data_IF_774605984152
#
_entry.id   IF_774605984152
#
_cell.length_a   1.000
_cell.length_b   1.000
_cell.length_c   1.000
_cell.angle_alpha   90.00
_cell.angle_beta   90.00
_cell.angle_gamma   90.00
#
_symmetry.space_group_name_H-M   'P 1'
#
loop_
_entity.id
_entity.type
_entity.pdbx_description
1 polymer ?
#
# COMPACT_ATOMS: atom_id res chain seq x y z
N UNK A 1 52.42 -9.07 63.70
CA UNK A 1 52.54 -10.68 64.31
C UNK A 1 52.59 -11.65 63.29
N UNK A 2 51.11 -12.48 63.21
CA UNK A 2 51.12 -13.21 62.75
C UNK A 2 51.11 -13.42 60.88
N UNK A 3 50.97 -12.11 60.26
CA UNK A 3 51.39 -11.47 58.90
C UNK A 3 52.09 -11.67 58.64
N UNK A 4 53.68 -11.54 59.55
CA UNK A 4 55.20 -10.89 59.33
C UNK A 4 55.93 -12.42 59.41
N UNK A 5 54.92 -13.52 60.23
CA UNK A 5 55.01 -14.76 60.28
C UNK A 5 54.98 -15.83 59.49
N UNK A 6 53.73 -15.57 58.73
CA UNK A 6 53.12 -15.83 57.92
C UNK A 6 54.21 -15.67 56.26
N UNK A 7 54.50 -14.04 56.45
CA UNK A 7 55.18 -13.78 55.27
C UNK A 7 56.86 -14.34 54.92
N UNK A 8 57.39 -14.52 56.46
CA UNK A 8 58.70 -15.76 56.81
C UNK A 8 58.61 -16.92 56.31
N UNK A 9 57.64 -17.19 56.71
CA UNK A 9 57.04 -19.21 56.54
C UNK A 9 57.28 -18.93 54.43
N UNK A 10 55.83 -18.39 54.11
CA UNK A 10 56.54 -17.78 52.71
C UNK A 10 57.85 -17.81 51.60
N UNK A 11 58.74 -17.01 52.40
CA UNK A 11 59.80 -16.74 51.57
C UNK A 11 61.21 -18.03 51.69
N UNK A 12 60.73 -18.91 52.72
CA UNK A 12 61.29 -20.16 53.04
C UNK A 12 60.82 -21.14 51.99
N UNK A 13 60.13 -21.25 51.42
CA UNK A 13 58.65 -22.50 50.89
C UNK A 13 59.53 -22.19 49.23
N UNK A 14 59.76 -23.79 49.00
CA UNK A 14 60.01 -23.59 48.12
C UNK A 14 58.36 -23.49 46.83
N UNK A 15 58.79 -23.52 45.44
CA UNK A 15 57.68 -23.08 44.47
C UNK A 15 57.18 -24.14 44.33
N UNK A 16 57.42 -25.18 44.35
CA UNK A 16 56.91 -26.65 44.49
C UNK A 16 55.72 -26.77 45.44
N UNK A 17 56.78 -26.67 47.04
CA UNK A 17 56.01 -26.84 48.34
C UNK A 17 55.00 -25.70 48.13
N UNK A 18 54.91 -24.56 47.51
CA UNK A 18 53.53 -23.80 47.90
C UNK A 18 52.83 -24.09 46.68
N UNK A 19 52.72 -24.60 45.61
CA UNK A 19 52.04 -25.24 44.64
C UNK A 19 51.30 -26.48 45.22
N UNK A 20 51.55 -27.59 45.81
CA UNK A 20 51.90 -27.99 46.90
C UNK A 20 50.29 -28.07 47.46
N UNK A 21 50.86 -27.31 48.56
CA UNK A 21 49.80 -26.62 49.49
C UNK A 21 48.86 -25.86 48.93
N UNK A 22 48.85 -25.71 47.91
CA UNK A 22 47.41 -24.93 47.18
C UNK A 22 47.09 -26.18 46.66
N UNK A 23 47.22 -27.11 46.11
CA UNK A 23 46.59 -28.69 45.35
C UNK A 23 45.72 -28.99 46.46
N UNK A 24 46.82 -28.77 48.01
CA UNK A 24 45.90 -29.61 48.88
C UNK A 24 44.69 -29.00 49.60
N UNK A 25 44.92 -27.13 49.40
CA UNK A 25 43.87 -26.49 49.80
C UNK A 25 42.88 -26.35 48.91
N UNK A 26 43.06 -26.74 47.42
CA UNK A 26 41.61 -26.97 46.57
C UNK A 26 41.00 -27.98 46.41
N UNK A 27 42.06 -29.36 47.17
CA UNK A 27 41.44 -30.83 47.38
C UNK A 27 40.18 -30.67 48.44
N UNK A 28 40.96 -30.36 49.22
CA UNK A 28 39.80 -29.95 50.74
C UNK A 28 38.48 -29.06 50.16
N UNK A 29 38.98 -27.71 49.49
CA UNK A 29 37.83 -27.04 49.44
C UNK A 29 36.79 -28.02 48.26
N UNK A 30 37.12 -28.43 47.15
CA UNK A 30 36.36 -29.44 46.40
C UNK A 30 35.49 -30.95 46.99
N UNK A 31 36.34 -31.07 48.13
CA UNK A 31 35.35 -32.34 48.80
C UNK A 31 34.11 -31.33 49.72
N UNK A 32 34.46 -30.43 50.19
CA UNK A 32 33.62 -29.11 51.14
C UNK A 32 32.64 -28.96 49.94
N UNK A 33 32.73 -28.39 48.89
CA UNK A 33 31.60 -28.42 47.85
C UNK A 33 30.90 -29.39 47.20
N UNK A 34 31.09 -30.82 47.07
CA UNK A 34 31.20 -31.94 46.73
C UNK A 34 29.56 -32.61 48.03
N UNK A 35 30.12 -31.93 49.17
CA UNK A 35 29.21 -32.61 50.30
C UNK A 35 28.47 -31.12 50.83
N UNK A 36 28.17 -29.96 49.98
CA UNK A 36 27.89 -28.53 50.58
C UNK A 36 26.24 -29.45 50.43
N UNK A 37 25.39 -28.99 51.21
CA UNK A 37 23.75 -29.02 51.34
C UNK A 37 23.06 -27.46 50.30
N UNK A 38 22.31 -27.75 49.56
CA UNK A 38 21.91 -26.59 48.09
C UNK A 38 21.91 -25.14 49.31
N UNK A 39 21.56 -24.92 50.50
CA UNK A 39 21.30 -24.17 51.36
C UNK A 39 22.52 -23.54 52.15
N UNK A 40 23.53 -23.96 52.33
CA UNK A 40 25.10 -24.50 52.04
C UNK A 40 25.97 -23.61 51.00
N UNK A 41 25.44 -23.72 49.95
CA UNK A 41 25.85 -23.62 48.44
C UNK A 41 25.55 -22.14 48.57
N UNK A 42 24.22 -21.99 48.82
CA UNK A 42 23.79 -20.67 48.15
C UNK A 42 24.14 -19.63 49.30
N UNK A 43 23.94 -19.62 50.44
CA UNK A 43 24.84 -18.77 51.11
C UNK A 43 26.52 -18.50 50.64
N UNK A 44 27.22 -19.31 50.04
CA UNK A 44 28.66 -19.46 49.66
C UNK A 44 28.26 -18.53 48.28
N UNK A 45 27.34 -18.89 47.57
CA UNK A 45 27.92 -17.88 46.35
C UNK A 45 26.75 -16.52 46.54
N UNK A 46 25.65 -16.56 47.40
CA UNK A 46 25.73 -15.37 47.76
C UNK A 46 26.67 -14.20 48.29
N UNK A 47 27.67 -14.74 49.37
CA UNK A 47 28.39 -14.24 49.93
C UNK A 47 29.83 -13.74 49.08
N UNK A 48 29.88 -14.71 47.84
CA UNK A 48 30.95 -14.59 46.86
C UNK A 48 30.41 -13.51 45.80
N UNK A 49 29.25 -13.92 45.39
CA UNK A 49 28.60 -12.26 45.13
C UNK A 49 28.52 -10.83 45.29
N UNK A 50 28.36 -10.67 46.66
CA UNK A 50 28.70 -9.53 47.34
C UNK A 50 29.93 -9.18 47.73
N UNK A 51 31.10 -10.35 47.69
CA UNK A 51 32.30 -9.82 48.03
C UNK A 51 32.73 -9.14 46.13
N UNK A 52 32.22 -10.10 45.03
CA UNK A 52 32.47 -9.34 44.62
C UNK A 52 32.16 -8.10 43.69
N UNK A 53 30.51 -8.59 44.38
CA UNK A 53 30.26 -6.27 44.36
C UNK A 53 30.76 -5.74 44.55
N UNK A 54 31.51 -5.76 45.47
CA UNK A 54 32.47 -4.75 46.77
C UNK A 54 33.20 -4.72 45.59
N UNK A 55 34.22 -5.49 45.29
CA UNK A 55 35.04 -5.30 44.84
C UNK A 55 35.19 -4.08 43.35
N UNK A 56 34.10 -5.03 42.40
CA UNK A 56 33.53 -4.37 41.29
C UNK A 56 33.07 -2.69 41.88
N UNK A 57 32.62 -2.03 42.88
CA UNK A 57 32.39 -0.83 43.10
C UNK A 57 33.34 0.08 43.35
N UNK A 58 35.17 -1.02 44.69
CA UNK A 58 35.70 -0.13 45.16
C UNK A 58 37.10 -0.16 43.52
N UNK A 59 36.32 -0.57 42.27
CA UNK A 59 37.68 -0.51 41.27
C UNK A 59 38.35 0.84 40.67
N UNK A 60 39.34 1.54 40.54
CA UNK A 60 39.68 2.34 39.79
C UNK A 60 39.91 2.24 38.46
N UNK A 61 39.04 2.92 37.18
CA UNK A 61 38.82 3.40 36.07
C UNK A 61 39.44 2.22 35.12
N UNK A 62 40.93 2.60 35.78
CA UNK A 62 41.93 1.98 35.09
C UNK A 62 42.29 0.50 35.60
N UNK A 63 42.19 -0.20 36.65
CA UNK A 63 41.78 -1.54 36.87
C UNK A 63 40.64 -2.23 36.70
N UNK A 64 39.65 -0.92 35.99
CA UNK A 64 38.55 -2.01 35.41
C UNK A 64 38.29 -1.66 34.12
N UNK A 65 39.79 -1.14 33.86
CA UNK A 65 39.89 -0.93 31.89
C UNK A 65 40.94 -2.15 31.74
N UNK A 66 41.57 -2.57 32.07
CA UNK A 66 42.60 -3.78 32.66
C UNK A 66 41.42 -5.28 32.29
N UNK A 67 40.64 -5.25 33.35
CA UNK A 67 40.13 -6.11 33.21
C UNK A 67 38.91 -5.99 32.31
N UNK A 68 38.50 -5.64 31.93
CA UNK A 68 37.46 -5.47 30.56
C UNK A 68 38.55 -5.68 29.34
N UNK A 69 39.80 -4.93 29.32
CA UNK A 69 40.49 -5.64 28.32
C UNK A 69 41.06 -6.91 28.24
N UNK A 70 41.52 -7.44 29.01
CA UNK A 70 41.56 -9.08 29.18
C UNK A 70 40.04 -9.85 29.07
N UNK A 71 39.23 -9.28 29.38
CA UNK A 71 37.86 -10.01 29.06
C UNK A 71 37.84 -10.13 27.66
N UNK A 72 38.20 -8.95 26.85
CA UNK A 72 37.69 -8.81 25.23
C UNK A 72 38.91 -9.75 24.88
N UNK A 73 39.99 -9.75 25.51
CA UNK A 73 40.72 -10.41 24.78
C UNK A 73 40.54 -11.99 24.87
N UNK A 74 40.08 -12.43 26.60
CA UNK A 74 39.86 -13.91 25.89
C UNK A 74 38.81 -14.37 25.45
N UNK A 75 37.77 -12.98 24.96
CA UNK A 75 36.69 -13.06 24.46
C UNK A 75 36.63 -13.42 23.03
N UNK A 76 37.57 -12.83 22.19
CA UNK A 76 38.49 -12.59 21.28
C UNK A 76 39.27 -14.31 20.65
N UNK A 77 39.65 -14.56 21.69
CA UNK A 77 40.60 -16.03 21.57
C UNK A 77 39.84 -17.34 21.98
N UNK A 78 38.22 -17.21 22.72
CA UNK A 78 37.54 -18.19 22.41
C UNK A 78 36.53 -18.10 20.81
N UNK A 79 36.09 -16.91 20.80
CA UNK A 79 35.61 -16.98 19.06
C UNK A 79 36.47 -16.84 18.27
N UNK A 80 38.13 -17.22 18.08
CA UNK A 80 38.50 -17.49 17.17
C UNK A 80 38.79 -19.11 17.36
N UNK A 81 38.80 -19.65 17.97
CA UNK A 81 38.77 -20.99 18.16
C UNK A 81 37.53 -21.75 18.13
N UNK A 82 36.54 -21.20 17.89
CA UNK A 82 35.16 -21.63 17.65
C UNK A 82 34.99 -22.63 16.64
N UNK A 83 34.45 -24.01 17.28
CA UNK A 83 33.63 -24.74 15.64
C UNK A 83 33.27 -24.06 14.76
N UNK A 84 32.34 -24.63 13.55
CA UNK A 84 31.14 -23.97 12.96
C UNK A 84 29.88 -24.50 13.65
N UNK A 85 29.56 -24.95 14.58
CA UNK A 85 28.70 -25.76 15.07
C UNK A 85 29.06 -24.84 16.29
N UNK A 86 29.37 -24.67 17.03
CA UNK A 86 29.40 -24.00 18.32
C UNK A 86 29.25 -22.77 18.13
N UNK A 87 30.03 -22.24 16.71
CA UNK A 87 29.47 -20.60 16.31
C UNK A 87 28.00 -20.71 15.77
N UNK A 88 27.37 -21.49 15.16
CA UNK A 88 25.92 -21.68 14.89
C UNK A 88 25.20 -21.46 16.19
N UNK A 89 25.38 -22.45 16.91
CA UNK A 89 24.76 -22.32 18.31
C UNK A 89 24.69 -21.39 18.98
N UNK A 90 25.93 -20.33 18.99
CA UNK A 90 25.93 -19.10 19.41
C UNK A 90 25.41 -18.15 19.21
N UNK A 91 25.36 -17.98 17.65
CA UNK A 91 24.27 -17.27 16.56
C UNK A 91 23.13 -17.39 16.77
N UNK A 92 22.11 -18.27 16.85
CA UNK A 92 21.30 -18.87 17.08
C UNK A 92 20.84 -18.57 18.10
N UNK A 93 21.51 -18.92 19.61
CA UNK A 93 20.81 -18.12 21.18
C UNK A 93 20.95 -16.63 21.01
N UNK A 94 21.89 -16.33 19.79
CA UNK A 94 21.35 -14.78 20.16
C UNK A 94 20.42 -14.38 19.18
N UNK A 95 20.20 -14.59 18.02
CA UNK A 95 19.01 -14.64 17.14
C UNK A 95 17.49 -14.77 18.33
N UNK A 96 17.83 -15.81 19.15
CA UNK A 96 16.26 -16.38 19.70
C UNK A 96 16.56 -15.11 20.85
N UNK A 97 17.34 -14.90 21.77
CA UNK A 97 17.53 -13.81 22.53
C UNK A 97 17.19 -12.24 21.93
N UNK A 98 17.70 -11.94 20.89
CA UNK A 98 16.79 -10.59 20.11
C UNK A 98 15.63 -10.76 19.92
N UNK A 99 15.14 -11.98 19.61
CA UNK A 99 13.76 -11.72 19.03
C UNK A 99 12.63 -11.49 20.59
N UNK A 100 13.37 -12.51 21.37
CA UNK A 100 12.53 -12.55 22.54
C UNK A 100 12.81 -10.70 23.36
N UNK A 101 13.48 -10.22 23.26
CA UNK A 101 13.84 -8.61 23.66
C UNK A 101 12.98 -7.80 22.69
N UNK A 102 12.67 -7.97 21.84
CA UNK A 102 11.77 -7.89 20.51
C UNK A 102 10.87 -7.79 21.05
N UNK A 103 10.28 -8.66 21.50
CA UNK A 103 8.95 -9.63 21.66
C UNK A 103 8.56 -8.39 23.35
N UNK A 104 9.33 -8.11 23.75
CA UNK A 104 9.31 -7.50 25.01
C UNK A 104 9.30 -5.74 25.11
N UNK A 105 9.54 -5.36 24.35
CA UNK A 105 10.04 -4.23 23.63
C UNK A 105 8.66 -3.18 23.97
N UNK A 106 8.72 -2.29 24.93
CA UNK A 106 7.75 -0.97 25.12
C UNK A 106 7.32 -0.92 23.79
N UNK A 107 6.35 0.43 23.66
CA UNK A 107 5.97 1.33 22.44
C UNK A 107 7.12 2.11 22.27
N UNK A 108 7.75 2.59 23.21
CA UNK A 108 8.62 3.88 23.51
C UNK A 108 9.98 3.36 23.35
N UNK A 109 10.41 2.16 23.76
CA UNK A 109 11.65 1.29 23.31
C UNK A 109 11.51 0.47 21.91
N UNK A 110 10.79 0.70 21.33
CA UNK A 110 10.22 0.54 19.55
C UNK A 110 10.76 1.59 19.01
N UNK A 111 9.68 2.50 19.64
CA UNK A 111 9.78 3.66 18.45
C UNK A 111 11.68 4.53 18.58
N UNK A 112 12.21 4.38 19.90
CA UNK A 112 13.40 4.63 19.75
C UNK A 112 14.61 4.19 19.27
N UNK A 113 14.31 2.63 19.09
CA UNK A 113 15.06 1.66 17.92
C UNK A 113 14.94 1.96 16.73
N UNK A 114 13.31 2.31 16.29
CA UNK A 114 13.05 2.54 15.01
C UNK A 114 13.48 4.06 14.86
N UNK A 115 13.94 4.74 15.50
CA UNK A 115 14.33 6.36 15.47
C UNK A 115 15.67 6.16 14.97
N UNK A 116 16.65 5.12 15.78
CA UNK A 116 18.17 5.19 15.71
C UNK A 116 18.87 4.21 14.66
N UNK A 117 17.78 3.53 14.13
CA UNK A 117 17.68 2.65 12.94
C UNK A 117 17.19 3.46 11.39
N UNK A 118 16.29 5.07 11.54
CA UNK A 118 16.14 5.92 10.11
C UNK A 118 17.23 6.80 10.37
N UNK A 119 18.15 6.92 11.76
CA UNK A 119 18.86 7.99 11.64
C UNK A 119 19.99 7.62 11.27
N UNK A 120 20.90 6.36 11.65
CA UNK A 120 21.52 5.48 10.90
C UNK A 120 21.72 5.71 9.62
N UNK A 121 20.46 4.80 8.85
CA UNK A 121 20.31 4.82 7.42
C UNK A 121 20.22 6.06 6.94
N UNK A 122 19.95 7.57 7.22
CA UNK A 122 19.95 8.61 6.88
C UNK A 122 21.13 9.21 6.60
N UNK A 123 22.00 8.98 7.79
CA UNK A 123 23.31 9.09 7.52
C UNK A 123 24.33 8.19 6.79
N UNK A 124 23.88 6.93 6.19
CA UNK A 124 24.18 5.92 5.41
C UNK A 124 24.13 6.71 3.94
N UNK A 125 23.38 7.10 3.94
CA UNK A 125 22.90 7.75 2.56
C UNK A 125 23.08 9.08 2.29
N UNK A 126 23.24 10.05 3.72
CA UNK A 126 24.06 11.18 3.32
C UNK A 126 25.22 10.81 2.93
N UNK A 127 26.36 9.88 2.88
CA UNK A 127 27.79 9.43 3.36
C UNK A 127 27.52 8.85 1.94
N UNK A 128 26.71 8.63 1.07
CA UNK A 128 26.80 7.83 -0.13
C UNK A 128 27.76 8.24 -1.61
N UNK A 129 28.39 7.73 -1.95
CA UNK A 129 28.74 8.04 -3.09
C UNK A 129 28.07 7.83 -4.33
N UNK A 130 28.19 8.40 -5.02
CA UNK A 130 27.03 8.48 -6.54
C UNK A 130 27.70 7.07 -7.19
N UNK A 131 28.62 5.98 -7.03
CA UNK A 131 28.20 4.83 -7.83
C UNK A 131 27.24 4.22 -7.04
N UNK A 132 27.65 4.08 -4.91
CA UNK A 132 27.22 3.28 -4.44
C UNK A 132 25.94 3.65 -4.37
N UNK A 133 25.12 4.73 -4.62
CA UNK A 133 23.94 5.07 -5.09
C UNK A 133 23.25 4.40 -6.12
N UNK A 134 24.23 4.93 -7.53
CA UNK A 134 23.59 4.32 -8.10
C UNK A 134 23.26 2.71 -8.70
N UNK A 135 24.51 1.87 -7.92
CA UNK A 135 24.50 0.02 -7.61
C UNK A 135 22.99 0.27 -6.96
N UNK A 136 22.97 1.03 -5.51
CA UNK A 136 21.61 1.00 -5.08
C UNK A 136 20.27 1.48 -5.61
N UNK A 137 20.15 2.20 -6.43
CA UNK A 137 19.09 2.50 -7.40
C UNK A 137 18.84 1.81 -8.41
N UNK A 138 19.83 0.87 -9.23
CA UNK A 138 19.85 -0.58 -9.88
C UNK A 138 19.23 -1.15 -9.67
N UNK A 139 19.67 -1.84 -8.13
CA UNK A 139 18.98 -2.68 -7.18
C UNK A 139 17.57 -2.51 -6.83
N UNK A 140 17.19 -1.36 -6.83
CA UNK A 140 15.49 -0.94 -6.37
C UNK A 140 15.03 -1.09 -7.59
N UNK A 141 15.36 -0.81 -8.53
CA UNK A 141 15.12 -0.49 -10.12
C UNK A 141 14.55 -2.05 -10.49
N UNK A 142 15.81 -3.27 -10.24
CA UNK A 142 15.03 -4.32 -10.88
C UNK A 142 14.26 -5.13 -9.65
N UNK A 143 14.43 -4.91 -8.18
CA UNK A 143 13.30 -5.33 -7.28
C UNK A 143 12.15 -4.83 -8.00
N UNK A 144 12.00 -3.82 -8.20
CA UNK A 144 10.43 -3.04 -8.64
C UNK A 144 9.74 -3.54 -9.95
N UNK A 145 11.19 -3.62 -11.05
CA UNK A 145 10.91 -4.96 -12.38
C UNK A 145 10.22 -6.44 -11.95
N UNK A 146 11.17 -6.89 -11.04
CA UNK A 146 10.64 -8.25 -10.90
C UNK A 146 9.24 -8.11 -9.83
N UNK A 147 8.68 -7.23 -9.13
CA UNK A 147 7.99 -6.71 -8.26
C UNK A 147 6.36 -6.87 -9.82
N UNK A 148 6.96 -5.96 -10.45
CA UNK A 148 5.66 -5.64 -11.45
C UNK A 148 5.73 -6.79 -12.50
N UNK A 149 6.64 -7.81 -13.20
CA UNK A 149 6.74 -8.53 -13.32
C UNK A 149 5.53 -9.83 -13.16
N UNK A 150 5.35 -9.99 -11.89
CA UNK A 150 5.08 -10.76 -10.89
C UNK A 150 3.60 -10.55 -10.59
N UNK A 151 3.00 -9.43 -10.83
CA UNK A 151 1.86 -8.41 -10.79
C UNK A 151 0.47 -8.95 -11.28
N UNK A 152 -0.37 -10.22 -10.50
CA UNK A 152 -1.76 -10.34 -11.37
C UNK A 152 -2.18 -9.26 -12.03
N UNK A 153 -3.16 -9.31 -13.01
CA UNK A 153 -4.20 -8.39 -13.65
C UNK A 153 -4.75 -7.09 -12.54
N UNK A 154 -5.31 -7.82 -10.90
CA UNK A 154 -6.43 -6.98 -9.92
C UNK A 154 -5.19 -6.26 -9.62
N UNK A 155 -4.12 -6.47 -9.03
CA UNK A 155 -3.21 -5.85 -8.52
C UNK A 155 -2.54 -4.97 -9.55
N UNK A 156 -2.53 -5.33 -10.31
CA UNK A 156 -2.05 -4.06 -11.61
C UNK A 156 -3.13 -3.02 -11.85
N UNK A 157 -4.45 -3.42 -11.68
CA UNK A 157 -5.70 -2.85 -12.17
C UNK A 157 -5.78 -1.78 -10.54
N UNK A 158 -5.53 -2.29 -9.28
CA UNK A 158 -5.58 -1.72 -8.25
C UNK A 158 -4.19 -0.63 -8.19
N UNK A 159 -3.19 -0.58 -8.48
CA UNK A 159 -2.81 0.17 -8.92
C UNK A 159 -2.42 1.48 -9.65
N UNK A 160 -2.90 0.49 -10.63
CA UNK A 160 -3.11 1.77 -11.82
C UNK A 160 -4.58 2.85 -11.47
N UNK A 161 -5.32 2.40 -10.66
CA UNK A 161 -6.61 3.12 -9.92
C UNK A 161 -6.17 3.89 -9.05
N UNK A 162 -5.19 3.41 -8.37
CA UNK A 162 -4.39 4.40 -7.11
C UNK A 162 -3.70 5.64 -7.45
N UNK A 163 -3.22 5.17 -8.72
CA UNK A 163 -2.16 6.20 -9.72
C UNK A 163 -3.16 7.55 -10.46
N UNK A 164 -4.02 6.90 -10.87
CA UNK A 164 -5.25 7.59 -11.66
C UNK A 164 -5.92 8.61 -10.45
N UNK A 165 -5.99 8.23 -9.24
CA UNK A 165 -6.66 9.03 -8.16
C UNK A 165 -5.97 9.80 -7.33
N UNK A 166 -4.61 9.40 -7.26
CA UNK A 166 -3.70 10.40 -6.96
C UNK A 166 -3.12 11.41 -7.94
N UNK A 167 -3.21 11.21 -9.46
CA UNK A 167 -2.79 12.12 -10.10
C UNK A 167 -4.04 12.85 -10.51
N UNK A 168 -5.42 12.81 -10.29
CA UNK A 168 -6.75 13.42 -10.12
C UNK A 168 -7.22 14.86 -9.05
N UNK A 169 -6.65 13.90 -7.99
CA UNK A 169 -6.29 14.52 -6.74
C UNK A 169 -5.06 15.87 -6.43
N UNK A 170 -3.90 15.71 -7.46
CA UNK A 170 -2.82 16.18 -7.92
C UNK A 170 -3.43 17.51 -8.95
N UNK A 171 -3.80 17.23 -9.73
CA UNK A 171 -4.67 17.89 -10.62
C UNK A 171 -6.07 19.06 -10.18
N UNK A 172 -6.56 18.51 -9.37
CA UNK A 172 -7.34 19.36 -8.37
C UNK A 172 -6.96 20.13 -7.43
N UNK A 173 -5.98 20.20 -6.99
CA UNK A 173 -4.94 21.07 -6.32
C UNK A 173 -4.22 21.41 -6.82
N UNK A 174 -4.07 21.83 -8.45
CA UNK A 174 -3.01 22.71 -8.91
C UNK A 174 -3.30 24.26 -9.04
N UNK A 175 -2.42 24.87 -8.76
CA UNK A 175 -2.98 26.60 -9.04
C UNK A 175 -2.84 26.58 -10.52
N UNK A 176 -3.29 27.84 -10.85
CA UNK A 176 -3.44 28.27 -12.12
C UNK A 176 -1.88 28.55 -12.70
N UNK A 177 -1.02 28.95 -12.01
CA UNK A 177 0.47 28.98 -12.64
C UNK A 177 1.28 27.37 -12.84
N UNK A 178 0.72 26.36 -11.58
CA UNK A 178 1.42 24.84 -12.03
C UNK A 178 0.21 24.12 -13.34
N UNK A 179 -0.78 24.84 -12.98
CA UNK A 179 -1.09 23.85 -14.54
C UNK A 179 -1.10 24.61 -15.91
N UNK A 180 -0.55 25.87 -16.03
CA UNK A 180 -0.35 26.38 -17.49
C UNK A 180 1.51 26.16 -17.27
N UNK A 181 2.19 25.92 -16.16
CA UNK A 181 3.50 25.32 -16.31
C UNK A 181 3.10 23.95 -17.60
N UNK A 182 2.73 23.25 -16.25
CA UNK A 182 2.32 21.26 -17.28
C UNK A 182 1.89 21.80 -18.37
N UNK A 183 0.77 22.58 -18.73
CA UNK A 183 0.16 22.49 -20.44
C UNK A 183 1.62 22.60 -20.82
N UNK A 184 2.56 23.87 -20.86
CA UNK A 184 3.20 24.23 -21.50
C UNK A 184 4.20 23.21 -21.52
N UNK A 185 4.49 22.38 -20.24
CA UNK A 185 5.78 21.44 -20.34
C UNK A 185 4.78 20.23 -21.75
N UNK A 186 3.50 19.89 -21.76
CA UNK A 186 3.67 19.45 -22.28
C UNK A 186 3.21 19.39 -23.82
N UNK A 187 2.76 20.77 -24.35
CA UNK A 187 3.07 21.25 -25.75
C UNK A 187 3.98 21.15 -26.16
N UNK A 188 5.15 21.25 -25.51
CA UNK A 188 6.72 21.51 -25.85
C UNK A 188 7.14 19.87 -25.78
N UNK A 189 7.00 19.16 -25.23
CA UNK A 189 7.29 17.55 -25.44
C UNK A 189 6.39 17.09 -26.47
N UNK A 190 5.48 17.29 -26.63
CA UNK A 190 4.62 17.35 -28.06
C UNK A 190 4.54 17.76 -29.17
N UNK A 191 5.24 19.38 -28.83
CA UNK A 191 6.28 19.86 -29.93
C UNK A 191 7.50 19.07 -31.05
N UNK A 192 8.41 18.54 -29.57
CA UNK A 192 9.61 17.69 -30.08
C UNK A 192 9.31 16.20 -30.14
N UNK A 193 8.25 15.40 -30.06
CA UNK A 193 7.87 14.31 -30.39
C UNK A 193 7.53 14.00 -31.89
N UNK A 194 6.83 15.15 -32.45
CA UNK A 194 6.64 15.90 -33.52
C UNK A 194 7.39 16.09 -34.27
N UNK A 195 8.56 16.92 -34.10
CA UNK A 195 9.98 17.21 -34.86
C UNK A 195 10.84 15.64 -34.50
N UNK A 196 10.69 14.81 -33.91
CA UNK A 196 11.09 13.84 -34.19
C UNK A 196 10.95 12.30 -35.05
N UNK A 197 9.68 12.26 -35.33
CA UNK A 197 8.00 11.71 -35.49
C UNK A 197 8.95 11.08 -37.32
N UNK A 198 9.02 10.23 -37.59
CA UNK A 198 9.70 8.99 -38.77
C UNK A 198 7.98 9.51 -39.30
N UNK A 199 8.35 9.59 -40.91
CA UNK A 199 7.42 9.31 -41.61
C UNK A 199 6.13 8.27 -41.98
N UNK A 200 6.66 7.64 -41.57
CA UNK A 200 5.76 5.87 -41.22
C UNK A 200 4.54 6.45 -40.35
N UNK A 201 5.24 7.08 -38.93
CA UNK A 201 4.44 7.00 -37.55
C UNK A 201 3.89 8.88 -38.11
N UNK A 202 3.86 9.56 -38.50
CA UNK A 202 3.18 10.78 -39.18
C UNK A 202 2.28 10.30 -40.08
N UNK A 203 2.32 9.52 -41.25
CA UNK A 203 1.16 8.47 -41.81
C UNK A 203 0.41 8.07 -40.81
N UNK A 204 0.45 7.18 -39.75
CA UNK A 204 -0.26 6.70 -39.00
C UNK A 204 -0.66 7.32 -38.42
N UNK A 205 -0.58 8.64 -37.65
CA UNK A 205 -0.86 9.30 -37.04
C UNK A 205 -2.22 10.42 -38.34
N UNK A 206 -1.79 10.65 -39.19
CA UNK A 206 -2.85 11.45 -39.84
C UNK A 206 -3.80 10.94 -40.62
N UNK A 207 -3.38 9.73 -40.99
CA UNK A 207 -4.65 8.97 -40.73
C UNK A 207 -5.77 8.50 -40.34
N UNK A 208 -5.20 8.37 -38.47
CA UNK A 208 -5.97 8.04 -37.30
C UNK A 208 -6.88 9.77 -37.48
N UNK A 209 -6.39 10.93 -37.77
CA UNK A 209 -6.87 11.70 -37.32
C UNK A 209 -7.82 12.17 -38.37
N UNK A 210 -7.91 11.99 -40.19
CA UNK A 210 -8.51 12.18 -40.98
C UNK A 210 -9.74 11.40 -41.11
N UNK A 211 -9.49 9.75 -39.61
CA UNK A 211 -10.89 8.79 -39.92
C UNK A 211 -11.56 9.31 -38.69
N UNK A 212 -10.67 10.08 -38.19
CA UNK A 212 -11.52 10.57 -36.91
C UNK A 212 -12.80 11.72 -37.05
N UNK A 213 -11.83 12.65 -37.73
CA UNK A 213 -12.73 13.92 -38.54
C UNK A 213 -13.62 13.84 -39.00
N UNK A 214 -13.68 12.37 -40.50
CA UNK A 214 -14.65 11.82 -40.93
C UNK A 214 -16.06 11.09 -40.13
N UNK A 215 -15.37 10.40 -39.10
CA UNK A 215 -16.45 10.30 -37.71
C UNK A 215 -17.38 10.70 -37.65
N UNK A 216 -16.31 12.26 -37.03
CA UNK A 216 -17.40 13.12 -36.56
C UNK A 216 -18.44 13.60 -37.59
N UNK A 217 -17.62 14.08 -38.76
CA UNK A 217 -18.49 15.07 -39.47
C UNK A 217 -19.72 13.98 -40.30
N UNK A 218 -19.54 13.19 -40.03
CA UNK A 218 -20.60 11.65 -40.44
C UNK A 218 -21.74 11.83 -39.05
N UNK A 219 -21.19 12.02 -38.21
CA UNK A 219 -21.78 11.71 -36.43
C UNK A 219 -22.84 13.10 -36.90
N UNK A 220 -22.09 14.21 -36.93
CA UNK A 220 -22.72 15.45 -36.50
C UNK A 220 -23.74 15.75 -38.03
N UNK A 221 -23.57 15.06 -39.42
CA UNK A 221 -24.67 15.24 -40.25
C UNK A 221 -25.51 14.27 -39.47
N UNK A 222 -25.28 12.96 -39.27
CA UNK A 222 -26.63 12.19 -38.74
C UNK A 222 -27.48 12.36 -37.85
N UNK A 223 -26.85 13.51 -36.93
CA UNK A 223 -27.87 14.26 -35.96
C UNK A 223 -28.63 15.74 -36.14
N UNK A 224 -27.91 16.41 -37.66
CA UNK A 224 -28.87 17.09 -38.42
C UNK A 224 -29.80 16.80 -39.07
N UNK A 225 -29.55 15.13 -39.81
CA UNK A 225 -30.31 14.44 -40.39
C UNK A 225 -31.89 13.99 -39.22
N UNK A 226 -31.32 13.45 -37.94
CA UNK A 226 -32.38 13.29 -37.05
C UNK A 226 -33.08 14.69 -36.73
N UNK A 227 -32.50 15.55 -36.42
CA UNK A 227 -32.99 16.54 -35.80
C UNK A 227 -34.30 17.39 -36.95
N UNK A 228 -34.33 17.65 -38.07
CA UNK A 228 -34.89 17.82 -39.36
C UNK A 228 -36.05 16.91 -39.21
N UNK A 229 -35.61 15.50 -39.37
CA UNK A 229 -36.64 14.77 -39.77
C UNK A 229 -37.98 14.84 -38.10
N UNK A 230 -37.24 15.75 -36.70
CA UNK A 230 -37.91 15.76 -36.21
C UNK A 230 -39.00 17.10 -36.12
N UNK A 231 -38.27 18.05 -36.63
CA UNK A 231 -39.18 18.74 -37.06
C UNK A 231 -39.66 19.18 -37.58
N UNK A 232 -39.42 18.50 -39.11
CA UNK A 232 -41.00 17.95 -40.30
C UNK A 232 -42.10 17.36 -39.99
N UNK A 233 -41.86 16.81 -38.71
CA UNK A 233 -43.29 15.62 -38.10
C UNK A 233 -44.31 17.14 -37.50
N UNK A 234 -45.15 17.44 -38.80
CA UNK A 234 -46.04 18.36 -38.31
C UNK A 234 -47.47 17.67 -38.36
N UNK A 235 -48.10 18.87 -37.24
CA UNK A 235 -49.56 18.08 -36.52
C UNK A 235 -50.54 17.91 -36.97
N UNK A 236 -50.32 17.53 -38.47
CA UNK A 236 -51.41 16.79 -39.75
C UNK A 236 -52.66 16.28 -39.43
N UNK A 237 -52.59 15.41 -38.19
CA UNK A 237 -53.60 14.43 -37.67
C UNK A 237 -54.61 15.06 -37.29
N UNK A 238 -55.91 14.66 -37.74
CA UNK A 238 -57.27 15.59 -36.80
C UNK A 238 -57.54 14.06 -35.91
N UNK A 239 -58.29 14.43 -34.94
CA UNK A 239 -58.96 13.20 -34.13
C UNK A 239 -60.36 13.57 -35.05
N UNK A 240 -61.20 12.07 -35.47
CA UNK A 240 -62.21 12.29 -35.85
C UNK A 240 -63.31 12.60 -35.14
N UNK A 241 -62.87 12.81 -33.46
CA UNK A 241 -64.11 12.48 -32.40
C UNK A 241 -64.21 14.54 -32.11
N UNK A 242 -62.51 15.02 -31.76
CA UNK A 242 -62.68 16.04 -31.67
C UNK A 242 -62.26 17.13 -32.07
N UNK A 243 -61.94 17.01 -33.54
CA UNK A 243 -61.14 17.50 -34.45
C UNK A 243 -59.94 18.77 -33.93
N UNK A 244 -59.45 18.11 -33.21
CA UNK A 244 -57.94 18.63 -32.66
C UNK A 244 -56.81 18.01 -33.72
N UNK A 245 -55.87 19.07 -34.36
CA UNK A 245 -54.90 19.11 -34.79
C UNK A 245 -53.98 18.14 -34.01
N UNK A 246 -53.26 17.39 -34.34
CA UNK A 246 -52.35 16.27 -33.16
C UNK A 246 -51.43 15.56 -34.15
N UNK A 247 -50.01 15.53 -33.53
CA UNK A 247 -48.79 15.30 -33.56
C UNK A 247 -49.25 13.38 -34.77
N UNK A 248 -48.34 13.20 -34.95
CA UNK A 248 -48.62 11.29 -35.39
C UNK A 248 -48.39 10.47 -34.46
N UNK A 249 -47.64 10.89 -33.32
CA UNK A 249 -47.70 10.05 -31.84
C UNK A 249 -48.65 11.01 -30.67
N UNK A 250 -49.50 11.23 -31.27
CA UNK A 250 -50.54 11.80 -30.26
C UNK A 250 -51.72 11.05 -30.25
N UNK A 251 -51.82 10.38 -31.67
CA UNK A 251 -53.14 9.74 -32.57
C UNK A 251 -52.91 8.88 -32.51
N UNK A 252 -53.82 7.65 -32.04
CA UNK A 252 -53.96 6.36 -32.05
C UNK A 252 -55.53 5.50 -32.99
N UNK A 253 -55.52 4.69 -34.31
CA UNK A 253 -56.67 4.03 -34.47
C UNK A 253 -57.29 3.14 -32.98
N UNK A 254 -58.58 3.25 -33.05
CA UNK A 254 -59.38 2.97 -31.95
C UNK A 254 -60.31 1.85 -33.01
N UNK A 255 -61.01 0.65 -32.42
CA UNK A 255 -61.80 -0.22 -32.79
C UNK A 255 -63.09 0.17 -32.82
N UNK A 256 -64.41 0.48 -33.14
CA UNK A 256 -65.49 1.20 -32.86
C UNK A 256 -66.19 -0.33 -31.98
N UNK A 257 -66.98 -0.37 -30.68
CA UNK A 257 -67.31 -1.63 -30.44
C UNK A 257 -68.89 -1.40 -30.16
N UNK A 258 -69.88 -2.20 -29.62
CA UNK A 258 -70.95 -2.21 -30.02
C UNK A 258 -72.01 -0.99 -28.70
N UNK A 259 -70.82 -0.96 -27.66
CA UNK A 259 -70.74 0.35 -26.59
C UNK A 259 -71.13 1.98 -27.01
N UNK A 260 -70.34 1.80 -27.77
CA UNK A 260 -69.29 3.03 -28.16
C UNK A 260 -70.64 3.73 -29.31
N UNK A 261 -71.27 3.00 -30.08
CA UNK A 261 -71.51 3.18 -30.97
C UNK A 261 -73.01 3.23 -31.18
N UNK A 262 -73.45 3.48 -29.48
CA UNK A 262 -74.69 3.85 -28.84
C UNK A 262 -74.88 5.39 -29.10
N UNK A 263 -73.56 6.02 -29.18
CA UNK A 263 -74.01 7.70 -28.82
C UNK A 263 -73.09 8.24 -30.17
N UNK A 264 -72.15 7.45 -30.92
CA UNK A 264 -71.20 7.79 -32.48
C UNK A 264 -71.91 8.09 -32.92
N UNK A 265 -71.94 9.63 -33.83
CA UNK A 265 -72.83 9.62 -35.16
C UNK A 265 -72.56 8.43 -36.00
N UNK A 266 -73.85 8.12 -37.25
CA UNK A 266 -73.75 7.05 -38.00
C UNK A 266 -72.34 7.04 -39.16
N UNK A 267 -72.02 8.24 -38.87
CA UNK A 267 -70.74 8.20 -40.21
C UNK A 267 -69.30 7.94 -39.38
N UNK A 268 -69.29 8.36 -38.44
CA UNK A 268 -67.60 7.54 -37.36
C UNK A 268 -68.55 6.61 -37.53
N UNK A 269 -69.40 5.55 -36.79
CA UNK A 269 -69.65 3.96 -36.89
C UNK A 269 -69.79 3.46 -37.85
N UNK A 270 -69.80 3.57 -38.75
CA UNK A 270 -69.63 2.86 -40.49
C UNK A 270 -67.94 2.81 -40.65
N UNK A 271 -67.28 3.48 -40.42
CA UNK A 271 -65.74 3.33 -40.58
C UNK A 271 -64.83 2.58 -39.80
N UNK A 272 -65.56 1.28 -39.16
CA UNK A 272 -65.28 0.68 -38.15
C UNK A 272 -63.60 0.80 -37.11
N UNK A 273 -63.40 1.71 -37.61
CA UNK A 273 -61.96 2.19 -36.84
C UNK A 273 -61.62 3.93 -37.12
N UNK A 274 -61.83 4.38 -35.93
CA UNK A 274 -61.20 5.61 -35.88
C UNK A 274 -60.34 6.18 -35.37
N UNK A 275 -59.69 7.41 -36.07
CA UNK A 275 -58.47 8.25 -35.50
C UNK A 275 -58.36 9.04 -34.19
N UNK A 276 -58.19 8.70 -33.08
CA UNK A 276 -58.46 9.26 -32.31
C UNK A 276 -57.25 10.04 -31.29
N UNK A 277 -57.15 11.65 -30.66
CA UNK A 277 -56.13 11.63 -29.58
C UNK A 277 -56.12 10.93 -28.22
N UNK A 278 -55.12 11.13 -27.50
CA UNK A 278 -55.07 10.10 -26.39
C UNK A 278 -56.32 10.24 -25.23
N UNK A 279 -57.08 11.45 -25.36
CA UNK A 279 -58.18 12.36 -24.21
C UNK A 279 -59.32 11.55 -24.64
N UNK A 280 -59.73 11.81 -26.18
CA UNK A 280 -60.44 10.86 -26.74
C UNK A 280 -60.49 9.48 -26.49
N UNK A 281 -59.71 8.46 -26.94
CA UNK A 281 -59.53 7.69 -26.49
C UNK A 281 -59.31 6.91 -25.04
N UNK A 282 -58.97 7.73 -24.27
CA UNK A 282 -59.52 7.14 -22.28
C UNK A 282 -60.20 7.47 -22.41
N UNK A 283 -61.59 8.32 -23.13
CA UNK A 283 -63.12 8.73 -23.02
C UNK A 283 -63.74 7.27 -23.42
N UNK A 284 -63.44 7.15 -24.46
CA UNK A 284 -64.19 5.65 -24.87
C UNK A 284 -64.04 4.66 -24.48
N UNK A 285 -62.28 4.58 -23.79
CA UNK A 285 -62.38 2.83 -22.78
C UNK A 285 -62.45 3.20 -21.18
N UNK A 286 -62.87 4.67 -20.94
CA UNK A 286 -63.74 4.26 -19.90
C UNK A 286 -65.14 4.15 -20.29
N UNK A 287 -65.61 3.24 -18.69
CA UNK A 287 -67.69 3.09 -18.67
C UNK A 287 -68.09 4.38 -18.88
N UNK A 288 -67.49 5.58 -19.84
CA UNK A 288 -69.15 6.84 -19.98
C UNK A 288 -69.74 5.86 -20.97
N UNK A 289 -70.91 6.57 -20.91
CA UNK A 289 -72.11 6.21 -21.45
C UNK A 289 -73.08 7.79 -22.23
N UNK A 290 -72.04 8.67 -22.45
CA UNK A 290 -71.88 9.52 -23.05
C UNK A 290 -70.79 10.67 -24.02
N UNK A 291 -70.81 10.71 -25.51
CA UNK A 291 -69.85 11.28 -25.90
C UNK A 291 -69.24 12.86 -25.15
N UNK A 292 -67.97 12.75 -25.71
CA UNK A 292 -66.95 13.65 -24.65
C UNK A 292 -67.19 14.78 -25.26
N UNK A 293 -67.17 15.94 -24.20
CA UNK A 293 -68.04 17.49 -24.05
C UNK A 293 -67.54 18.48 -25.13
N UNK A 294 -66.64 17.74 -25.91
CA UNK A 294 -65.93 18.61 -27.27
C UNK A 294 -65.79 17.63 -28.52
N UNK A 295 -67.01 16.75 -28.38
CA UNK A 295 -66.83 15.88 -29.97
C UNK A 295 -68.04 16.14 -31.30
N UNK A 296 -67.89 16.39 -31.80
CA UNK A 296 -68.35 16.65 -33.07
C UNK A 296 -67.19 17.88 -33.82
#
# INVERSE_FOLDING_TARGET
>A
MAKQRMQRLRAVESQEEHDAQIAKIRQHISVIQETESVEQREIRLSALRMHNSQVRADETPEQREVRLSALRMHNSQVRAGETPEQREARLNAYRVHNSQVRADETPEQREARLNAYRMHNSQVRADETPEQREVRLSALRMHNSQVRACENPEQREARLNAYRMHNSQARAGETPEQREARLNAYRMHNSQVRADETPEKREVRLSALRMHSSQVRKAEKSQIEAFNKTINIFCDKVCEICTKRCYPNQVTNHKINLSIASYLPAELTSKGTILLCHRCKKHLTSKNTSGPAKAY
#
